data_IF_585448181101
#
_entry.id   IF_585448181101
#
_cell.length_a   1.000
_cell.length_b   1.000
_cell.length_c   1.000
_cell.angle_alpha   90.00
_cell.angle_beta   90.00
_cell.angle_gamma   90.00
#
_symmetry.space_group_name_H-M   'P 1'
#
loop_
_entity.id
_entity.type
_entity.pdbx_description
1 polymer ?
#
# COMPACT_ATOMS: atom_id res chain seq x y z
N UNK A 1 -1.35 8.26 -24.90
CA UNK A 1 -2.04 6.86 -23.82
C UNK A 1 -3.45 7.38 -23.68
N UNK A 2 -4.32 6.36 -24.27
CA UNK A 2 -5.93 6.67 -24.60
C UNK A 2 -6.31 6.25 -23.18
N UNK A 3 -6.93 7.13 -22.43
CA UNK A 3 -7.84 6.90 -21.27
C UNK A 3 -8.75 6.25 -21.44
N UNK A 4 -9.07 4.93 -21.18
CA UNK A 4 -10.30 3.97 -21.52
C UNK A 4 -11.34 4.98 -20.39
N UNK A 5 -11.90 5.44 -20.29
CA UNK A 5 -13.47 5.84 -19.71
C UNK A 5 -14.39 4.35 -19.70
N UNK A 6 -13.66 3.85 -18.66
CA UNK A 6 -14.46 2.86 -17.83
C UNK A 6 -15.77 3.35 -17.08
N UNK A 7 -17.05 2.59 -16.77
CA UNK A 7 -17.79 2.84 -15.40
C UNK A 7 -17.41 2.95 -14.21
N UNK A 8 -16.90 3.93 -13.51
CA UNK A 8 -16.68 3.56 -12.08
C UNK A 8 -17.29 2.24 -11.58
N UNK A 9 -18.50 2.01 -11.87
CA UNK A 9 -19.34 0.76 -11.20
C UNK A 9 -18.67 -0.32 -11.81
N UNK A 10 -18.00 -0.51 -12.83
CA UNK A 10 -17.79 -1.41 -13.32
C UNK A 10 -16.68 -2.85 -12.70
N UNK A 11 -16.48 -3.73 -12.54
CA UNK A 11 -15.51 -4.35 -12.20
C UNK A 11 -14.01 -4.78 -12.92
N UNK A 12 -13.30 -4.17 -12.66
CA UNK A 12 -11.92 -4.58 -12.87
C UNK A 12 -11.68 -5.77 -13.12
N UNK A 13 -11.43 -6.85 -14.02
CA UNK A 13 -11.63 -8.77 -13.37
C UNK A 13 -10.66 -8.67 -15.51
N UNK A 14 -9.10 -8.84 -14.57
CA UNK A 14 -8.41 -10.16 -16.18
C UNK A 14 -8.42 -11.05 -16.17
N UNK A 15 -8.44 -11.75 -14.82
CA UNK A 15 -8.12 -13.02 -14.92
C UNK A 15 -9.73 -14.04 -15.51
N UNK A 16 -9.98 -14.55 -15.41
CA UNK A 16 -11.10 -15.20 -14.74
C UNK A 16 -11.04 -16.34 -14.13
N UNK A 17 -11.87 -17.30 -13.22
CA UNK A 17 -12.01 -18.26 -12.13
C UNK A 17 -10.92 -19.63 -12.58
N UNK A 18 -10.34 -19.71 -14.14
CA UNK A 18 -9.73 -20.68 -14.31
C UNK A 18 -7.94 -19.90 -14.29
N UNK A 19 -7.99 -18.68 -14.38
CA UNK A 19 -6.59 -17.87 -14.19
C UNK A 19 -6.30 -17.79 -15.43
N UNK A 20 -7.32 -17.59 -16.30
CA UNK A 20 -7.39 -17.18 -18.24
C UNK A 20 -7.73 -15.94 -18.38
N UNK A 21 -6.57 -15.37 -19.00
CA UNK A 21 -7.12 -13.37 -19.55
C UNK A 21 -8.38 -13.23 -20.50
N UNK A 22 -9.18 -12.79 -19.72
CA UNK A 22 -10.95 -12.42 -20.13
C UNK A 22 -10.67 -11.61 -21.64
N UNK A 23 -11.52 -12.37 -22.45
CA UNK A 23 -11.22 -11.50 -23.91
C UNK A 23 -11.64 -10.23 -23.75
N UNK A 24 -10.86 -9.28 -24.49
CA UNK A 24 -11.00 -8.13 -24.85
C UNK A 24 -11.06 -6.88 -23.35
N UNK A 25 -9.79 -7.57 -22.47
CA UNK A 25 -9.22 -6.79 -21.37
C UNK A 25 -7.37 -6.29 -21.66
N UNK A 26 -7.85 -5.18 -21.85
CA UNK A 26 -5.96 -5.02 -21.26
C UNK A 26 -5.16 -5.87 -20.25
N UNK A 27 -3.97 -6.46 -20.24
CA UNK A 27 -2.96 -7.17 -19.29
C UNK A 27 -1.92 -5.88 -19.08
N UNK A 28 -1.82 -5.97 -18.41
CA UNK A 28 -0.08 -4.78 -17.67
C UNK A 28 0.69 -5.75 -18.59
N UNK A 29 1.57 -4.83 -18.78
CA UNK A 29 3.21 -4.98 -20.20
C UNK A 29 3.87 -6.05 -18.90
N UNK A 30 4.13 -6.77 -18.66
CA UNK A 30 4.73 -7.38 -17.50
C UNK A 30 5.66 -8.28 -17.95
N UNK A 31 6.67 -8.42 -18.18
CA UNK A 31 7.65 -9.54 -18.22
C UNK A 31 7.85 -10.84 -17.39
N UNK A 32 8.27 -11.99 -17.88
CA UNK A 32 7.82 -13.32 -16.87
C UNK A 32 8.68 -12.94 -15.74
N UNK A 33 10.01 -12.44 -15.76
CA UNK A 33 10.88 -12.19 -14.61
C UNK A 33 10.02 -11.35 -13.84
N UNK A 34 9.31 -10.30 -13.81
CA UNK A 34 8.79 -9.33 -12.99
C UNK A 34 7.88 -10.36 -12.45
N UNK A 35 7.02 -10.85 -13.25
CA UNK A 35 5.83 -11.94 -12.51
C UNK A 35 6.23 -12.63 -11.74
N UNK A 36 7.77 -13.44 -11.61
CA UNK A 36 8.10 -14.54 -10.70
C UNK A 36 8.91 -13.72 -9.63
N UNK A 37 9.03 -12.42 -9.09
CA UNK A 37 9.75 -11.48 -8.90
C UNK A 37 8.50 -11.19 -8.33
N UNK A 38 7.77 -10.81 -8.15
CA UNK A 38 6.42 -10.60 -7.44
C UNK A 38 5.32 -11.90 -6.90
N UNK A 39 5.86 -12.96 -7.60
CA UNK A 39 5.18 -13.76 -6.94
C UNK A 39 6.06 -14.42 -5.98
N UNK A 40 7.20 -14.51 -5.88
CA UNK A 40 8.42 -14.77 -4.84
C UNK A 40 8.02 -13.59 -3.43
N UNK A 41 7.81 -12.34 -3.73
CA UNK A 41 7.84 -11.26 -2.79
C UNK A 41 6.33 -11.74 -2.30
N UNK A 42 5.77 -12.11 -2.47
CA UNK A 42 4.23 -12.15 -2.10
C UNK A 42 4.28 -13.61 -1.58
N UNK A 43 4.99 -15.00 -1.79
CA UNK A 43 5.46 -15.91 -0.72
C UNK A 43 6.15 -15.55 0.19
N UNK A 44 6.94 -14.68 0.07
CA UNK A 44 8.12 -13.90 1.22
C UNK A 44 6.85 -13.26 2.46
N UNK A 45 5.84 -12.53 1.58
CA UNK A 45 5.08 -11.85 2.82
C UNK A 45 4.05 -12.88 3.71
N UNK A 46 3.80 -13.49 2.79
CA UNK A 46 2.87 -14.51 3.27
C UNK A 46 3.47 -15.32 4.67
N UNK A 47 4.73 -15.91 4.23
CA UNK A 47 5.53 -16.53 5.20
C UNK A 47 6.26 -15.80 5.87
N UNK A 48 6.44 -14.35 5.86
CA UNK A 48 6.71 -13.27 7.26
C UNK A 48 5.62 -13.41 7.71
N UNK A 49 3.80 -12.80 7.37
CA UNK A 49 2.90 -13.04 8.42
C UNK A 49 2.82 -14.38 8.94
N UNK A 50 2.77 -15.17 8.57
CA UNK A 50 2.34 -16.77 8.83
C UNK A 50 3.25 -16.65 10.43
N UNK A 51 4.77 -16.07 10.49
CA UNK A 51 5.52 -15.93 11.32
C UNK A 51 5.38 -15.20 12.44
N UNK A 52 5.40 -13.78 12.30
CA UNK A 52 5.22 -12.80 12.74
C UNK A 52 3.85 -12.96 13.89
N UNK A 53 2.42 -13.55 13.07
CA UNK A 53 1.13 -14.27 13.97
C UNK A 53 1.46 -15.26 14.81
N UNK A 54 2.62 -16.45 14.50
CA UNK A 54 3.19 -17.16 15.31
C UNK A 54 4.05 -16.22 16.60
N UNK A 55 4.54 -15.34 16.57
CA UNK A 55 5.15 -14.52 17.08
C UNK A 55 4.60 -14.14 18.32
N UNK A 56 3.55 -13.40 17.78
CA UNK A 56 2.36 -12.93 18.75
C UNK A 56 1.58 -13.88 19.58
N UNK A 57 1.77 -15.29 19.06
CA UNK A 57 0.72 -16.01 20.01
C UNK A 57 1.41 -17.08 20.71
N UNK A 58 3.04 -16.87 20.66
CA UNK A 58 3.76 -16.79 21.69
C UNK A 58 4.30 -15.68 22.93
N UNK A 59 3.35 -14.54 23.02
CA UNK A 59 3.40 -13.30 23.78
C UNK A 59 5.27 -12.81 23.22
N UNK A 60 5.73 -12.93 22.31
CA UNK A 60 7.00 -11.99 21.90
C UNK A 60 6.88 -11.15 21.47
N UNK A 61 5.74 -10.19 20.77
CA UNK A 61 5.16 -9.71 20.46
C UNK A 61 3.56 -8.90 21.18
N UNK A 62 3.33 -7.76 21.30
CA UNK A 62 1.99 -7.39 21.74
C UNK A 62 1.38 -7.24 20.73
N UNK A 63 0.93 -6.77 19.85
CA UNK A 63 0.14 -7.23 18.78
C UNK A 63 1.08 -7.03 17.53
N UNK A 64 -0.50 -7.36 16.22
CA UNK A 64 0.32 -7.44 15.35
C UNK A 64 -0.87 -7.93 14.57
N UNK A 65 -1.54 -7.02 13.70
CA UNK A 65 -2.21 -7.05 12.58
C UNK A 65 -1.63 -7.75 11.32
N UNK A 66 -2.64 -9.17 10.86
CA UNK A 66 -2.17 -9.81 9.79
C UNK A 66 -2.54 -9.66 8.45
N UNK A 67 -1.78 -9.89 7.39
CA UNK A 67 -2.45 -9.53 6.05
C UNK A 67 -2.54 -9.98 4.98
N UNK A 68 -2.55 -11.63 5.60
CA UNK A 68 -3.04 -12.94 5.10
C UNK A 68 -4.10 -12.71 4.03
N UNK A 69 -3.93 -12.39 2.61
CA UNK A 69 -4.46 -12.70 1.39
C UNK A 69 -4.81 -11.24 1.19
N UNK A 70 -3.96 -10.40 1.23
CA UNK A 70 -4.05 -9.20 0.48
C UNK A 70 -2.39 -9.08 -0.20
N UNK A 71 -1.96 -10.27 -0.22
CA UNK A 71 -0.20 -10.09 -0.65
C UNK A 71 -0.05 -9.78 -1.82
N UNK A 72 -1.31 -9.44 -2.99
CA UNK A 72 -1.54 -9.61 -4.25
C UNK A 72 -1.30 -7.92 -4.14
N UNK A 73 -2.22 -7.50 -3.67
CA UNK A 73 -2.69 -5.71 -3.59
C UNK A 73 -1.44 -5.07 -2.93
N UNK A 74 -0.74 -5.32 -2.25
CA UNK A 74 -0.09 -4.85 -1.60
C UNK A 74 1.54 -4.78 -2.57
N UNK A 75 1.76 -6.29 -3.03
CA UNK A 75 2.85 -5.97 -3.55
C UNK A 75 2.91 -5.57 -4.58
N UNK A 76 1.82 -5.70 -5.90
CA UNK A 76 1.61 -5.33 -7.03
C UNK A 76 1.25 -3.77 -6.77
N UNK A 77 1.03 -3.01 -6.37
CA UNK A 77 0.42 -1.68 -5.77
C UNK A 77 1.96 -1.03 -6.03
N UNK A 78 3.19 -1.67 -4.83
CA UNK A 78 4.80 -1.02 -4.76
C UNK A 78 4.81 -1.29 -5.78
N UNK A 79 4.96 -2.41 -6.83
CA UNK A 79 5.61 -2.09 -7.86
C UNK A 79 5.19 -1.33 -8.93
N UNK A 80 3.92 -0.81 -8.92
CA UNK A 80 3.38 0.31 -9.64
C UNK A 80 4.40 1.19 -9.28
N UNK A 81 4.72 1.86 -8.68
CA UNK A 81 5.84 3.29 -8.05
C UNK A 81 6.94 3.40 -8.48
N UNK A 82 7.36 4.22 -8.88
CA UNK A 82 9.00 4.74 -8.85
C UNK A 82 9.51 4.91 -7.55
N UNK A 83 10.85 5.20 -8.23
CA UNK A 83 11.86 4.87 -6.63
C UNK A 83 11.30 6.32 -6.00
N UNK A 84 11.02 7.22 -6.86
CA UNK A 84 10.74 8.50 -6.06
C UNK A 84 9.30 8.71 -5.58
N UNK A 85 8.55 7.84 -5.37
CA UNK A 85 7.28 8.05 -4.88
C UNK A 85 7.02 7.93 -3.63
N UNK A 86 5.98 8.47 -3.04
CA UNK A 86 6.35 8.22 -1.27
C UNK A 86 4.79 7.09 -1.37
N UNK A 87 5.25 6.14 -0.05
CA UNK A 87 4.03 5.70 0.45
C UNK A 87 3.70 6.14 1.82
N UNK A 88 1.94 6.23 1.87
CA UNK A 88 1.25 6.47 3.49
C UNK A 88 0.88 5.40 3.65
N UNK A 89 1.77 4.42 4.41
CA UNK A 89 0.58 3.39 4.79
C UNK A 89 -0.35 3.15 6.44
N UNK A 90 -1.12 2.78 6.40
CA UNK A 90 -2.18 2.25 7.62
C UNK A 90 -1.03 1.38 8.36
N UNK A 91 -1.76 0.65 9.01
CA UNK A 91 -0.43 -0.43 10.13
C UNK A 91 -0.62 -1.95 9.42
N UNK A 92 -1.36 -2.03 8.00
CA UNK A 92 -0.85 -3.57 7.58
C UNK A 92 -0.38 -3.47 6.56
N UNK A 93 0.12 -2.73 5.71
CA UNK A 93 0.75 -2.64 4.68
C UNK A 93 2.43 -2.91 4.38
N UNK A 94 2.72 -4.07 4.98
CA UNK A 94 3.29 -4.82 5.65
C UNK A 94 4.64 -5.54 3.86
N UNK A 95 3.61 -5.91 3.43
CA UNK A 95 4.19 -6.23 1.97
C UNK A 95 4.57 -5.30 1.10
N UNK A 96 4.35 -3.51 0.87
CA UNK A 96 4.10 -2.57 0.04
C UNK A 96 6.06 -2.34 1.08
N UNK A 97 5.81 -2.04 2.24
CA UNK A 97 7.07 -2.05 3.11
C UNK A 97 8.09 -2.74 2.35
N UNK A 98 8.25 -4.23 2.65
CA UNK A 98 8.84 -5.07 1.86
C UNK A 98 9.56 -4.75 0.54
N UNK A 99 8.34 -4.57 -0.05
CA UNK A 99 8.78 -4.22 -1.80
C UNK A 99 9.76 -3.13 -1.88
N UNK A 100 9.08 -1.98 -0.54
CA UNK A 100 9.68 -0.60 -1.35
C UNK A 100 11.12 -0.72 0.12
N UNK A 101 11.84 -2.36 0.24
CA UNK A 101 13.08 -1.81 0.59
C UNK A 101 12.73 -1.92 2.08
N UNK A 102 12.32 -1.76 2.92
CA UNK A 102 12.28 -2.25 4.36
C UNK A 102 12.35 -3.83 5.02
N UNK A 103 13.12 -3.85 5.86
CA UNK A 103 13.28 -4.88 6.32
C UNK A 103 12.80 -5.65 7.13
N UNK A 104 12.57 -7.08 7.21
CA UNK A 104 11.28 -7.64 8.18
C UNK A 104 11.76 -7.71 9.64
N UNK A 105 13.04 -7.74 9.64
CA UNK A 105 13.47 -7.20 11.31
C UNK A 105 12.98 -5.55 11.89
N UNK A 106 13.19 -4.64 10.56
CA UNK A 106 12.39 -3.64 11.15
C UNK A 106 11.17 -3.27 11.79
N UNK A 107 9.55 -4.30 10.59
CA UNK A 107 8.88 -4.21 11.13
C UNK A 107 8.62 -4.81 11.88
N UNK A 108 8.43 -6.03 12.49
CA UNK A 108 8.56 -7.19 13.92
C UNK A 108 9.34 -5.80 14.90
N UNK A 109 10.56 -5.25 14.78
CA UNK A 109 10.84 -4.87 15.70
C UNK A 109 9.56 -3.39 16.20
N UNK A 110 9.06 -2.37 15.20
CA UNK A 110 8.30 -1.99 15.40
C UNK A 110 6.86 -2.65 15.78
N UNK A 111 6.36 -3.90 15.52
CA UNK A 111 5.15 -4.44 16.41
C UNK A 111 5.94 -4.91 18.10
N UNK A 112 6.61 -5.21 18.33
CA UNK A 112 7.58 -5.45 19.15
C UNK A 112 7.76 -3.98 20.23
N UNK A 113 7.32 -2.87 19.59
CA UNK A 113 7.48 -1.76 20.78
C UNK A 113 8.60 -1.04 21.03
N UNK A 114 9.79 -1.50 19.86
CA UNK A 114 11.12 -0.78 19.85
C UNK A 114 11.32 0.14 19.12
N UNK A 115 11.86 1.34 19.64
CA UNK A 115 12.35 2.75 18.83
C UNK A 115 12.85 2.44 17.36
N UNK A 116 13.45 1.61 17.37
CA UNK A 116 14.48 1.17 15.87
C UNK A 116 12.98 0.93 14.76
N UNK A 117 12.08 0.39 15.30
CA UNK A 117 11.37 0.23 14.46
C UNK A 117 10.33 1.38 13.55
N UNK A 118 10.22 2.61 14.37
CA UNK A 118 9.84 3.71 13.75
C UNK A 118 10.85 4.70 12.65
N UNK A 119 12.18 4.40 12.87
CA UNK A 119 12.70 4.75 12.02
C UNK A 119 12.43 4.34 10.60
N UNK A 120 12.53 5.38 9.63
CA UNK A 120 12.38 4.80 8.01
C UNK A 120 14.18 5.14 7.58
N UNK A 121 14.48 4.66 6.90
CA UNK A 121 15.60 4.74 6.05
C UNK A 121 15.63 5.82 5.26
N UNK A 122 16.62 6.68 4.82
CA UNK A 122 16.75 8.03 4.37
C UNK A 122 16.32 7.73 2.77
N UNK A 123 16.54 6.58 2.15
CA UNK A 123 16.94 5.95 0.62
C UNK A 123 15.33 5.70 0.61
N UNK A 124 14.23 5.34 1.68
CA UNK A 124 13.22 4.70 1.40
C UNK A 124 12.12 5.45 1.71
N UNK A 125 11.10 5.99 0.62
CA UNK A 125 10.23 6.99 0.42
C UNK A 125 8.74 6.56 1.16
N UNK A 126 8.84 6.18 2.50
CA UNK A 126 7.61 5.48 3.24
C UNK A 126 7.32 6.86 4.04
N UNK A 127 6.23 7.02 4.68
CA UNK A 127 5.83 7.57 5.82
C UNK A 127 5.65 6.70 7.24
N UNK A 128 5.54 7.35 8.40
CA UNK A 128 5.34 6.33 9.87
C UNK A 128 3.94 5.94 9.59
N UNK A 129 4.46 4.48 9.60
CA UNK A 129 3.04 4.08 9.73
C UNK A 129 1.92 4.94 11.08
N UNK A 130 1.09 4.67 10.57
CA UNK A 130 -0.05 5.28 11.49
C UNK A 130 -1.50 4.24 11.61
N UNK A 131 -1.55 3.94 12.99
CA UNK A 131 -2.49 2.90 13.61
C UNK A 131 -3.59 3.28 14.13
N UNK A 132 -3.75 5.16 14.33
CA UNK A 132 -5.41 5.71 14.17
C UNK A 132 -5.81 5.46 12.89
N UNK A 133 -6.80 5.25 13.21
CA UNK A 133 -7.04 5.31 11.37
C UNK A 133 -7.67 6.44 10.40
N UNK A 134 -7.60 6.46 9.26
CA UNK A 134 -7.43 7.73 8.75
C UNK A 134 -6.58 8.81 8.56
N UNK A 135 -5.69 8.82 10.09
CA UNK A 135 -4.64 10.13 9.73
C UNK A 135 -3.75 9.97 9.10
N UNK A 136 -3.18 9.02 8.32
CA UNK A 136 -2.49 9.25 6.94
C UNK A 136 -3.09 10.07 5.87
N UNK A 137 -4.38 10.09 5.80
CA UNK A 137 -4.77 10.43 4.98
C UNK A 137 -4.38 11.76 4.57
N UNK A 138 -4.64 12.87 5.21
CA UNK A 138 -4.42 14.25 5.89
C UNK A 138 -3.08 14.51 5.31
N UNK A 139 -2.61 13.94 5.75
CA UNK A 139 -0.79 13.38 5.68
C UNK A 139 -0.30 13.58 4.55
N UNK A 140 -0.78 12.37 3.20
CA UNK A 140 -0.34 12.21 2.22
C UNK A 140 -1.06 12.91 1.10
N UNK A 141 -2.28 13.52 1.41
CA UNK A 141 -2.78 14.98 0.76
C UNK A 141 -1.77 15.98 0.47
N UNK A 142 -1.09 16.23 2.37
CA UNK A 142 -0.33 17.61 2.67
C UNK A 142 0.95 17.42 2.02
N UNK A 143 1.22 16.26 1.71
CA UNK A 143 3.11 15.96 1.23
C UNK A 143 2.60 16.26 -0.43
N UNK A 144 1.71 15.27 -0.87
CA UNK A 144 1.66 15.52 -2.33
C UNK A 144 1.26 16.93 -3.15
N UNK A 145 1.21 17.72 -2.07
CA UNK A 145 0.08 18.82 -2.54
C UNK A 145 1.43 19.85 -2.70
N UNK A 146 2.63 20.00 -1.55
CA UNK A 146 3.65 20.39 -1.57
C UNK A 146 4.31 19.83 -2.56
N UNK A 147 4.85 18.57 -2.76
CA UNK A 147 5.44 18.19 -3.84
C UNK A 147 4.92 18.82 -5.03
N UNK A 148 3.60 19.06 -5.78
CA UNK A 148 3.03 19.56 -6.79
C UNK A 148 3.32 20.97 -6.58
N UNK A 149 3.56 21.37 -5.56
CA UNK A 149 3.98 22.88 -5.60
C UNK A 149 4.82 23.87 -5.78
N UNK A 150 5.99 22.81 -5.54
CA UNK A 150 7.42 22.31 -5.55
C UNK A 150 7.74 21.79 -7.38
N UNK A 151 6.58 21.94 -8.07
CA UNK A 151 7.19 21.35 -9.60
C UNK A 151 7.33 19.79 -9.66
N UNK A 152 7.61 19.27 -8.61
CA UNK A 152 8.09 17.66 -8.37
C UNK A 152 6.65 17.05 -9.22
N UNK A 153 7.70 15.79 -10.06
CA UNK A 153 6.43 14.69 -10.83
C UNK A 153 6.68 13.56 -9.88
N UNK A 154 5.94 13.49 -8.78
CA UNK A 154 5.48 12.25 -8.08
C UNK A 154 4.50 12.49 -7.74
N UNK A 155 4.60 10.22 -7.61
CA UNK A 155 2.79 10.24 -7.26
C UNK A 155 2.92 9.55 -5.30
N UNK A 156 2.37 9.78 -5.01
CA UNK A 156 1.92 9.41 -3.28
C UNK A 156 0.86 8.68 -3.33
N UNK A 157 0.88 7.91 -2.85
CA UNK A 157 -0.53 6.58 -2.65
C UNK A 157 -0.28 6.58 -1.35
N UNK A 158 -1.90 6.35 -0.50
CA UNK A 158 -2.01 6.68 0.73
C UNK A 158 -3.05 5.20 0.88
N UNK A 159 -2.70 4.24 1.59
CA UNK A 159 -3.65 2.94 2.35
C UNK A 159 -4.65 3.27 2.90
N UNK A 160 -5.58 2.66 2.97
CA UNK A 160 -6.12 2.89 4.14
C UNK A 160 -7.39 1.58 3.80
N UNK A 161 -8.12 1.26 4.81
CA UNK A 161 -9.50 0.16 4.76
C UNK A 161 -10.73 0.71 4.59
N UNK A 162 -12.06 0.19 4.08
CA UNK A 162 -12.83 0.50 4.36
C UNK A 162 -13.36 1.36 5.21
N UNK A 163 -13.49 0.87 6.66
CA UNK A 163 -13.65 1.73 7.82
C UNK A 163 -12.89 2.76 8.17
N UNK A 164 -11.69 3.04 7.15
CA UNK A 164 -11.36 4.99 7.43
C UNK A 164 -12.59 5.74 7.02
N UNK A 165 -13.47 5.05 5.86
CA UNK A 165 -14.46 5.77 4.87
C UNK A 165 -15.75 6.43 6.16
N UNK A 166 -15.38 6.03 7.25
CA UNK A 166 -16.42 6.41 8.63
C UNK A 166 -15.87 7.66 9.30
N UNK A 167 -14.62 7.95 9.01
CA UNK A 167 -13.25 9.09 9.88
C UNK A 167 -13.66 10.41 8.96
N UNK A 168 -13.82 11.20 9.93
CA UNK A 168 -13.37 12.67 9.21
C UNK A 168 -11.94 13.07 8.73
N UNK A 169 -11.43 12.51 8.78
CA UNK A 169 -9.74 12.99 8.16
C UNK A 169 -9.93 12.11 6.05
N UNK A 170 -10.52 11.30 6.72
CA UNK A 170 -10.93 10.64 5.08
C UNK A 170 -11.47 11.73 4.32
N UNK A 171 -12.74 12.29 4.66
CA UNK A 171 -13.31 13.03 3.94
C UNK A 171 -13.14 14.73 3.96
N UNK A 172 -12.12 14.93 4.84
CA UNK A 172 -11.59 16.14 4.49
C UNK A 172 -10.18 15.85 3.78
N UNK A 173 -9.80 15.04 3.90
CA UNK A 173 -8.05 14.47 2.69
C UNK A 173 -8.75 14.55 1.47
N UNK A 174 -9.91 13.75 0.70
CA UNK A 174 -10.18 13.50 -0.24
C UNK A 174 -10.76 15.28 -0.71
N UNK A 175 -11.83 15.36 -0.14
CA UNK A 175 -11.64 17.40 -0.32
C UNK A 175 -10.84 18.09 -0.55
N UNK A 176 -9.80 17.89 -0.12
CA UNK A 176 -8.51 18.76 -0.33
C UNK A 176 -7.77 17.94 -1.49
N UNK A 177 -7.69 16.92 -1.50
CA UNK A 177 -7.08 16.09 -2.82
C UNK A 177 -7.89 16.76 -4.44
N UNK A 178 -9.03 16.38 -3.56
CA UNK A 178 -10.18 17.05 -5.10
C UNK A 178 -9.75 18.51 -5.41
N UNK A 179 -9.98 19.26 -4.30
CA UNK A 179 -9.87 21.05 -4.53
C UNK A 179 -8.73 21.28 -5.46
N UNK A 180 -7.56 20.75 -4.75
CA UNK A 180 -6.24 21.20 -5.16
C UNK A 180 -5.34 20.40 -6.27
N UNK A 181 -6.36 19.05 -6.48
CA UNK A 181 -5.58 18.45 -7.86
C UNK A 181 -4.45 17.90 -7.31
N UNK A 182 -4.35 17.20 -6.34
CA UNK A 182 -3.28 16.78 -5.96
C UNK A 182 -2.74 15.30 -6.61
N UNK A 183 -1.10 15.13 -6.77
CA UNK A 183 -1.20 13.79 -7.44
C UNK A 183 -0.95 12.93 -6.40
N UNK A 184 -2.29 12.08 -5.53
CA UNK A 184 -2.53 11.40 -4.46
C UNK A 184 -3.31 9.92 -5.05
N UNK A 185 -2.69 9.05 -5.51
CA UNK A 185 -3.79 7.86 -5.07
C UNK A 185 -4.16 7.27 -3.66
N UNK A 186 -5.45 7.23 -3.72
CA UNK A 186 -6.31 6.64 -2.71
C UNK A 186 -6.61 5.30 -2.96
N UNK A 187 -5.77 4.16 -2.00
CA UNK A 187 -6.30 2.87 -2.04
C UNK A 187 -6.65 2.38 -1.31
N UNK A 188 -7.97 1.53 -1.36
CA UNK A 188 -8.50 1.59 -0.63
C UNK A 188 -8.85 -0.49 -0.38
N UNK A 189 -8.44 -0.81 0.54
CA UNK A 189 -8.38 -2.43 1.03
C UNK A 189 -9.84 -3.10 1.62
N UNK A 190 -10.71 -2.73 0.25
CA UNK A 190 -11.86 -3.14 1.11
C UNK A 190 -12.16 -4.61 1.13
N UNK A 191 -11.99 -5.57 2.34
CA UNK A 191 -12.16 -6.38 3.01
C UNK A 191 -13.57 -6.72 3.60
N UNK A 192 -14.56 -5.68 3.61
CA UNK A 192 -16.03 -6.07 4.27
C UNK A 192 -15.89 -6.29 6.07
#
# INVERSE_FOLDING_TARGET
>A
MSTIQRDPRERVQILDEAGRVREGVDVPDLTEDELVEMYEQMRLVRRFDERAVSLQRQGRMGTYPPLSGQEGAQVASAHALDAEDWVFPSYREHGVGLVRGLSLERTLLYWMGHERGNYMPEDVNIFSVAVPIATQIPHATGASWASKLDGEEKAFICYFGDGATSEGDFHEGLNFAGVFDTPTVFFCNNNQ
#
